data_IF_845022203695
#
_entry.id   IF_845022203695
#
_cell.length_a   1.000
_cell.length_b   1.000
_cell.length_c   1.000
_cell.angle_alpha   90.00
_cell.angle_beta   90.00
_cell.angle_gamma   90.00
#
_symmetry.space_group_name_H-M   'P 1'
#
loop_
_entity.id
_entity.type
_entity.pdbx_description
1 polymer ?
#
# COMPACT_ATOMS: atom_id res chain seq x y z
N UNK A 1 18.62 2.60 -15.26
CA UNK A 1 17.68 1.21 -15.36
C UNK A 1 16.25 2.17 -15.65
N UNK A 2 15.80 1.50 -15.40
CA UNK A 2 13.51 1.81 -15.63
C UNK A 2 13.49 1.81 -13.94
N UNK A 3 12.40 2.39 -13.55
CA UNK A 3 11.33 2.22 -12.54
C UNK A 3 11.00 0.79 -12.41
N UNK A 4 10.58 0.25 -13.63
CA UNK A 4 10.06 -0.90 -13.66
C UNK A 4 11.23 -2.35 -13.30
N UNK A 5 12.10 -1.86 -13.99
CA UNK A 5 13.17 -3.15 -13.73
C UNK A 5 14.11 -3.09 -12.32
N UNK A 6 13.71 -1.82 -11.62
CA UNK A 6 14.15 -1.39 -10.38
C UNK A 6 13.35 -2.13 -9.31
N UNK A 7 12.43 -2.07 -10.01
CA UNK A 7 11.02 -2.61 -8.99
C UNK A 7 11.28 -3.94 -9.08
N UNK A 8 11.03 -4.92 -9.60
CA UNK A 8 11.34 -6.48 -10.03
C UNK A 8 12.42 -6.78 -9.26
N UNK A 9 13.93 -6.28 -9.55
CA UNK A 9 15.19 -6.62 -9.12
C UNK A 9 15.49 -6.31 -7.99
N UNK A 10 14.67 -5.07 -6.94
CA UNK A 10 14.29 -5.19 -5.50
C UNK A 10 14.04 -6.39 -4.62
N UNK A 11 12.72 -6.80 -5.39
CA UNK A 11 12.20 -7.55 -4.77
C UNK A 11 12.68 -8.64 -5.23
N UNK A 12 13.32 -9.53 -6.13
CA UNK A 12 13.62 -10.60 -6.94
C UNK A 12 13.69 -11.97 -5.65
N UNK A 13 14.33 -11.44 -4.51
CA UNK A 13 14.94 -12.59 -3.44
C UNK A 13 13.42 -13.04 -2.67
N UNK A 14 12.45 -12.25 -2.56
CA UNK A 14 11.07 -12.45 -2.06
C UNK A 14 10.65 -13.73 -1.88
N UNK A 15 10.35 -14.61 -1.33
CA UNK A 15 10.15 -16.14 -1.51
C UNK A 15 8.51 -15.69 -2.26
N UNK A 16 8.17 -16.97 -2.93
CA UNK A 16 6.49 -17.27 -3.40
C UNK A 16 6.09 -17.63 -2.30
N UNK A 17 5.19 -16.75 -1.78
CA UNK A 17 3.69 -17.47 -1.01
C UNK A 17 3.66 -18.67 -1.31
N UNK A 18 3.41 -20.17 0.13
CA UNK A 18 2.69 -20.86 -0.27
C UNK A 18 0.95 -20.12 0.04
N UNK A 19 0.10 -21.29 -0.54
CA UNK A 19 -1.50 -21.31 -0.91
C UNK A 19 -1.72 -21.17 0.88
N UNK A 20 -1.57 -21.62 2.05
CA UNK A 20 -1.62 -21.77 3.14
C UNK A 20 -1.45 -20.36 4.07
N UNK A 21 -0.53 -19.45 3.75
CA UNK A 21 0.24 -18.38 3.88
C UNK A 21 -0.45 -17.03 2.90
N UNK A 22 -1.34 -17.00 2.21
CA UNK A 22 -1.74 -15.71 1.46
C UNK A 22 -2.76 -15.15 1.99
N UNK A 23 -3.62 -15.82 2.83
CA UNK A 23 -4.86 -15.21 3.13
C UNK A 23 -4.15 -15.14 5.16
N UNK A 24 -4.99 -13.64 5.98
CA UNK A 24 -4.82 -13.54 7.16
C UNK A 24 -6.82 -14.07 7.45
N UNK A 25 -7.17 -15.30 7.82
CA UNK A 25 -8.76 -15.62 8.11
C UNK A 25 -8.87 -15.08 9.34
N UNK A 26 -9.71 -14.97 10.20
CA UNK A 26 -10.70 -15.52 11.12
C UNK A 26 -12.40 -15.47 10.45
N UNK A 27 -12.75 -14.04 9.93
CA UNK A 27 -14.44 -13.75 10.34
C UNK A 27 -15.00 -12.94 8.95
N UNK A 28 -13.91 -13.50 7.62
CA UNK A 28 -14.39 -12.59 6.31
C UNK A 28 -14.24 -13.56 5.58
N UNK A 29 -15.49 -14.05 4.68
CA UNK A 29 -15.54 -14.97 3.60
C UNK A 29 -15.16 -14.17 2.33
N UNK A 30 -13.18 -14.27 2.29
CA UNK A 30 -13.21 -14.04 1.38
C UNK A 30 -13.43 -14.89 0.24
N UNK A 31 -13.79 -15.05 -1.23
CA UNK A 31 -13.99 -15.37 -2.10
C UNK A 31 -12.22 -16.84 -2.29
N UNK A 32 -12.64 -17.81 -2.08
CA UNK A 32 -11.79 -19.08 -1.22
C UNK A 32 -11.31 -19.14 -2.86
N UNK A 33 -11.25 -19.13 -4.37
CA UNK A 33 -10.54 -18.66 -5.39
C UNK A 33 -9.23 -17.86 -5.20
N UNK A 34 -9.22 -16.70 -4.42
CA UNK A 34 -8.28 -16.13 -4.37
C UNK A 34 -7.18 -16.44 -3.86
N UNK A 35 -6.73 -16.78 -2.70
CA UNK A 35 -5.76 -17.63 -2.62
C UNK A 35 -4.70 -19.21 -3.43
N UNK A 36 -5.64 -19.69 -3.59
CA UNK A 36 -5.71 -20.64 -5.26
C UNK A 36 -4.73 -19.79 -6.58
N UNK A 37 -5.79 -18.77 -7.09
CA UNK A 37 -5.07 -17.87 -8.14
C UNK A 37 -3.60 -17.74 -7.64
N UNK A 38 -3.71 -16.93 -6.87
CA UNK A 38 -2.16 -16.48 -6.42
C UNK A 38 -1.27 -17.14 -6.13
N UNK A 39 -1.53 -18.62 -5.11
CA UNK A 39 -0.11 -19.73 -5.12
C UNK A 39 -0.11 -20.05 -6.49
N UNK A 40 -0.72 -20.27 -7.65
CA UNK A 40 -0.59 -20.53 -8.57
C UNK A 40 0.23 -19.61 -9.93
N UNK A 41 0.62 -18.55 -9.37
CA UNK A 41 0.98 -17.43 -10.44
C UNK A 41 2.12 -16.69 -9.73
N UNK A 42 3.13 -16.47 -10.75
CA UNK A 42 4.60 -15.82 -10.40
C UNK A 42 4.11 -14.53 -10.40
N UNK A 43 5.02 -13.28 -10.23
CA UNK A 43 4.58 -11.67 -9.53
C UNK A 43 4.71 -11.39 -11.06
N UNK A 44 5.31 -11.73 -12.40
CA UNK A 44 5.32 -11.85 -13.49
C UNK A 44 4.42 -12.10 -14.40
N UNK A 45 3.57 -12.71 -13.71
CA UNK A 45 1.82 -13.48 -14.48
C UNK A 45 0.56 -12.68 -13.82
N UNK A 46 0.87 -11.69 -13.09
CA UNK A 46 -0.22 -11.03 -12.96
C UNK A 46 -0.36 -9.86 -14.11
N UNK A 47 -1.85 -10.17 -13.86
CA UNK A 47 -2.42 -8.57 -15.25
C UNK A 47 -2.99 -7.69 -14.71
N UNK A 48 -3.53 -6.87 -15.18
CA UNK A 48 -4.30 -6.00 -14.82
C UNK A 48 -5.82 -6.52 -14.43
N UNK A 49 -6.26 -7.70 -14.72
CA UNK A 49 -7.51 -8.27 -14.67
C UNK A 49 -7.70 -8.95 -13.15
N UNK A 50 -6.55 -9.59 -12.57
CA UNK A 50 -5.73 -9.92 -11.42
C UNK A 50 -6.05 -8.71 -10.45
N UNK A 51 -5.52 -7.96 -10.82
CA UNK A 51 -4.98 -6.41 -9.79
C UNK A 51 -6.72 -6.11 -9.41
N UNK A 52 -7.75 -6.17 -10.58
CA UNK A 52 -8.83 -5.25 -10.54
C UNK A 52 -10.13 -6.50 -9.69
N UNK A 53 -9.94 -7.98 -10.00
CA UNK A 53 -10.79 -8.76 -9.64
C UNK A 53 -10.10 -10.05 -8.23
N UNK A 54 -8.71 -9.70 -8.14
CA UNK A 54 -8.58 -10.61 -7.40
C UNK A 54 -8.15 -9.86 -6.06
N UNK A 55 -7.20 -8.55 -6.44
CA UNK A 55 -6.51 -7.80 -5.61
C UNK A 55 -7.09 -6.76 -5.08
N UNK A 56 -8.30 -5.96 -5.63
CA UNK A 56 -8.92 -4.52 -5.27
C UNK A 56 -10.07 -5.32 -4.32
N UNK A 57 -10.28 -4.23 -3.06
CA UNK A 57 -10.58 -4.88 -2.29
C UNK A 57 -10.54 -5.57 -0.89
N UNK A 58 -9.05 -6.58 -1.43
CA UNK A 58 -8.45 -7.41 -0.87
C UNK A 58 -7.16 -7.68 -0.46
N UNK A 59 -6.08 -6.56 -0.83
CA UNK A 59 -4.96 -6.31 -0.25
C UNK A 59 -5.11 -6.25 1.30
N UNK A 60 -5.72 -5.96 2.05
CA UNK A 60 -5.86 -6.26 3.17
C UNK A 60 -5.58 -7.85 4.13
N UNK A 61 -6.24 -8.33 3.10
CA UNK A 61 -6.27 -10.11 3.52
C UNK A 61 -4.81 -10.35 3.01
N UNK A 62 -3.83 -9.99 2.45
CA UNK A 62 -2.74 -10.97 1.81
C UNK A 62 -1.67 -10.73 3.11
N UNK A 63 -1.22 -11.89 3.70
CA UNK A 63 -0.19 -11.94 4.35
C UNK A 63 0.94 -11.21 4.36
N UNK A 64 1.79 -10.59 5.41
CA UNK A 64 3.09 -9.64 4.79
C UNK A 64 4.01 -10.29 3.87
N UNK A 65 4.10 -11.76 3.71
CA UNK A 65 4.94 -12.44 2.58
C UNK A 65 4.39 -12.05 1.47
N UNK A 66 2.80 -12.41 1.25
CA UNK A 66 2.43 -12.19 -0.02
C UNK A 66 1.95 -10.86 -0.53
N UNK A 67 2.07 -9.93 0.04
CA UNK A 67 1.73 -8.66 0.03
C UNK A 67 2.95 -7.96 -0.60
N UNK A 68 4.38 -8.69 0.32
CA UNK A 68 6.06 -8.17 -0.53
C UNK A 68 6.04 -8.45 -1.52
N UNK A 69 6.08 -10.22 -2.06
CA UNK A 69 6.02 -11.01 -3.02
C UNK A 69 5.55 -9.92 -4.61
N UNK A 70 4.08 -10.01 -4.49
CA UNK A 70 3.55 -9.44 -5.39
C UNK A 70 3.46 -7.74 -5.42
N UNK A 71 4.22 -6.85 -4.46
CA UNK A 71 4.17 -5.70 -4.64
C UNK A 71 4.72 -4.83 -6.09
N UNK A 72 6.10 -5.82 -6.44
CA UNK A 72 6.29 -4.84 -7.48
C UNK A 72 5.46 -5.01 -8.91
N UNK A 73 4.95 -6.03 -9.06
CA UNK A 73 3.51 -5.65 -10.33
C UNK A 73 2.32 -4.82 -9.58
N UNK A 74 1.98 -5.24 -8.29
CA UNK A 74 1.09 -3.82 -8.04
C UNK A 74 1.32 -2.57 -8.26
N UNK A 75 2.57 -2.29 -7.86
CA UNK A 75 3.14 -0.89 -8.32
C UNK A 75 3.37 -0.60 -9.92
N UNK A 76 3.85 -1.77 -10.45
CA UNK A 76 3.30 -1.31 -12.09
C UNK A 76 2.60 -1.20 -12.29
N UNK A 77 1.53 -1.78 -12.03
CA UNK A 77 -0.01 -1.73 -13.04
C UNK A 77 -0.56 -0.59 -12.48
N UNK A 78 -0.13 -0.17 -10.94
CA UNK A 78 -0.49 1.44 -10.52
C UNK A 78 -0.46 2.50 -11.95
N UNK A 79 1.31 2.14 -11.79
CA UNK A 79 1.96 3.04 -12.86
C UNK A 79 1.60 3.17 -14.49
N UNK A 80 1.30 2.02 -15.39
CA UNK A 80 1.43 2.03 -16.60
C UNK A 80 -0.37 1.74 -17.01
N UNK A 81 -0.89 1.39 -15.81
CA UNK A 81 -2.52 0.97 -16.13
C UNK A 81 -3.60 1.66 -15.42
N UNK A 82 -3.17 2.81 -14.47
CA UNK A 82 -3.66 3.77 -13.70
C UNK A 82 -5.31 3.90 -14.18
N UNK A 83 -5.49 4.66 -15.45
CA UNK A 83 -7.06 4.40 -15.75
C UNK A 83 -7.80 3.38 -15.45
N UNK A 84 -7.13 2.30 -15.62
CA UNK A 84 -8.26 0.45 -15.32
C UNK A 84 -8.36 0.56 -14.27
N UNK A 85 -7.16 1.01 -13.39
CA UNK A 85 -7.21 0.69 -11.88
C UNK A 85 -7.32 1.45 -10.95
N UNK A 86 -7.66 2.84 -10.84
CA UNK A 86 -7.30 3.88 -10.04
C UNK A 86 -7.88 3.69 -8.53
N UNK A 87 -8.61 2.93 -8.83
CA UNK A 87 -9.47 2.63 -7.42
C UNK A 87 -8.72 1.86 -6.56
N UNK A 88 -7.99 0.50 -7.32
CA UNK A 88 -6.78 -0.04 -6.48
C UNK A 88 -5.66 0.75 -6.60
N UNK A 89 -5.13 1.21 -7.18
CA UNK A 89 -4.28 2.40 -7.03
C UNK A 89 -4.16 3.16 -5.53
N UNK A 90 -5.33 3.42 -4.99
CA UNK A 90 -6.08 4.73 -4.18
C UNK A 90 -5.27 3.90 -3.31
N UNK A 91 -5.79 2.34 -2.96
CA UNK A 91 -5.94 1.68 -1.75
C UNK A 91 -4.34 0.90 -1.86
N UNK A 92 -3.52 1.30 -2.74
CA UNK A 92 -2.20 0.49 -2.76
C UNK A 92 -1.30 1.50 -1.92
N UNK A 93 -1.80 2.91 -2.20
CA UNK A 93 -1.33 4.06 -1.79
C UNK A 93 -1.62 4.08 0.01
N UNK A 94 -3.13 3.83 0.09
CA UNK A 94 -3.13 3.56 1.25
C UNK A 94 -2.19 2.70 2.33
N UNK A 95 -2.51 1.41 1.75
CA UNK A 95 -1.61 0.15 2.02
C UNK A 95 -0.12 0.86 2.31
N UNK A 96 0.35 1.44 1.74
CA UNK A 96 1.66 2.22 1.52
C UNK A 96 1.89 3.31 2.55
N UNK A 97 0.83 3.82 3.05
CA UNK A 97 1.01 5.14 3.92
C UNK A 97 0.97 4.26 5.77
N UNK A 98 1.59 5.06 6.28
CA UNK A 98 1.97 4.47 7.55
C UNK A 98 0.85 5.42 8.41
N UNK A 99 -0.19 4.27 9.03
CA UNK A 99 -1.57 4.82 9.27
C UNK A 99 -1.82 5.59 10.67
N UNK A 100 -2.43 7.12 10.30
CA UNK A 100 -2.48 7.69 11.71
C UNK A 100 -3.99 7.92 12.25
N UNK A 101 -4.03 8.26 13.39
CA UNK A 101 -5.32 8.32 13.79
C UNK A 101 -6.31 9.33 13.00
N UNK A 102 -5.45 11.04 13.06
CA UNK A 102 -6.25 11.67 12.58
C UNK A 102 -6.50 11.49 11.25
N UNK A 103 -5.83 10.66 10.03
CA UNK A 103 -6.41 9.92 8.71
C UNK A 103 -8.14 9.35 9.30
N UNK A 104 -8.17 8.83 10.03
CA UNK A 104 -9.42 8.13 10.10
C UNK A 104 -10.76 9.37 10.48
N UNK A 105 -9.96 9.80 11.13
CA UNK A 105 -10.93 11.12 11.67
C UNK A 105 -11.06 12.16 10.47
N UNK A 106 -10.01 12.65 9.92
CA UNK A 106 -10.53 13.31 8.69
C UNK A 106 -11.08 13.09 7.39
N UNK A 107 -10.54 11.68 7.15
CA UNK A 107 -11.59 10.27 6.20
C UNK A 107 -13.09 10.66 6.54
N UNK A 108 -13.64 10.76 8.03
CA UNK A 108 -14.93 10.64 8.41
C UNK A 108 -15.58 11.45 7.87
N UNK A 109 -15.04 12.81 8.60
CA UNK A 109 -15.20 14.55 8.74
C UNK A 109 -15.60 14.71 6.87
N UNK A 110 -14.52 14.21 5.86
CA UNK A 110 -14.56 14.44 4.47
C UNK A 110 -16.09 13.66 3.84
N UNK A 111 -16.52 12.42 4.31
CA UNK A 111 -17.33 11.71 3.86
C UNK A 111 -19.00 12.01 4.72
N UNK A 112 -18.93 13.34 5.98
CA UNK A 112 -20.03 13.96 6.76
C UNK A 112 -20.13 14.81 5.83
N UNK A 113 -19.42 15.72 5.24
CA UNK A 113 -19.34 16.91 4.24
C UNK A 113 -20.10 16.22 2.91
N UNK A 114 -19.76 15.56 2.59
CA UNK A 114 -20.22 14.48 0.85
C UNK A 114 -21.63 14.67 1.46
N UNK A 115 -22.27 13.81 2.65
CA UNK A 115 -23.08 12.98 3.02
C UNK A 115 -24.55 13.99 3.21
N UNK A 116 -23.59 15.27 3.91
CA UNK A 116 -24.50 16.49 4.37
C UNK A 116 -25.63 16.96 2.94
N UNK A 117 -24.26 17.42 1.84
CA UNK A 117 -25.21 17.66 0.56
C UNK A 117 -26.38 16.61 0.04
N UNK A 118 -26.56 15.66 0.26
CA UNK A 118 -27.25 14.20 -0.75
C UNK A 118 -27.58 13.67 0.21
N UNK A 119 -28.11 13.39 1.45
CA UNK A 119 -29.08 13.19 2.01
C UNK A 119 -28.46 13.04 3.78
N UNK A 120 -29.50 13.53 4.82
CA UNK A 120 -29.55 13.98 5.76
C UNK A 120 -29.65 13.48 6.97
N UNK A 121 -30.19 12.00 6.23
CA UNK A 121 -31.05 10.83 7.41
C UNK A 121 -29.68 10.09 7.64
N UNK A 122 -28.62 10.49 7.30
CA UNK A 122 -27.45 9.04 7.50
C UNK A 122 -26.91 9.01 9.45
N UNK A 123 -27.01 10.02 10.02
CA UNK A 123 -26.20 10.30 11.01
C UNK A 123 -26.04 9.27 11.91
N UNK A 124 -26.59 8.31 12.50
CA UNK A 124 -26.56 7.43 13.20
C UNK A 124 -25.59 6.12 12.24
N UNK A 125 -26.05 6.52 11.00
CA UNK A 125 -24.63 5.09 10.54
C UNK A 125 -23.14 5.93 10.70
N UNK A 126 -23.27 7.06 10.43
CA UNK A 126 -21.77 7.76 10.00
C UNK A 126 -20.80 7.96 11.75
N UNK A 127 -22.11 8.35 13.02
CA UNK A 127 -21.65 7.81 14.06
C UNK A 127 -21.04 6.27 14.41
N UNK A 128 -22.12 5.49 14.67
CA UNK A 128 -21.75 4.37 14.43
C UNK A 128 -20.29 3.78 13.79
N UNK A 129 -19.75 4.24 12.12
CA UNK A 129 -18.82 3.97 11.41
C UNK A 129 -17.48 4.75 11.90
N UNK A 130 -17.65 5.82 12.41
CA UNK A 130 -16.89 6.54 13.05
C UNK A 130 -16.04 5.82 14.18
N UNK A 131 -17.30 5.44 15.19
CA UNK A 131 -16.77 4.31 16.21
C UNK A 131 -15.93 3.36 15.83
N UNK A 132 -16.79 2.65 14.77
CA UNK A 132 -16.31 1.28 14.71
C UNK A 132 -14.52 1.34 14.03
N UNK A 133 -14.06 2.69 13.52
CA UNK A 133 -13.00 2.97 12.55
C UNK A 133 -11.74 3.23 13.82
N UNK A 134 -12.31 4.39 14.63
CA UNK A 134 -11.56 4.49 15.25
C UNK A 134 -11.06 3.53 16.43
N UNK A 135 -12.09 2.59 17.06
CA UNK A 135 -11.63 1.58 17.95
C UNK A 135 -11.36 1.13 17.17
N UNK A 136 -11.38 0.23 15.90
CA UNK A 136 -10.61 -0.70 15.09
C UNK A 136 -9.03 0.11 15.35
N UNK A 137 -8.71 1.20 15.11
CA UNK A 137 -7.08 2.03 14.71
C UNK A 137 -7.02 1.87 16.21
N UNK A 138 -7.56 1.95 17.22
CA UNK A 138 -7.38 1.73 18.49
C UNK A 138 -6.75 1.07 19.31
N UNK A 139 -7.06 -0.05 18.63
CA UNK A 139 -6.52 -1.83 18.74
C UNK A 139 -5.47 -1.83 18.20
N UNK A 140 -4.81 -0.61 17.69
CA UNK A 140 -3.53 -1.01 17.54
C UNK A 140 -2.91 -1.66 16.23
N UNK A 141 -4.24 -2.50 15.65
CA UNK A 141 -4.28 -3.69 14.19
C UNK A 141 -3.73 -2.77 13.03
N UNK A 142 -4.13 -1.59 12.80
CA UNK A 142 -3.34 -1.21 11.33
C UNK A 142 -2.04 -0.84 11.24
N UNK A 143 -1.59 -0.53 12.59
CA UNK A 143 -0.24 -0.19 12.73
C UNK A 143 0.61 -1.14 12.72
N UNK A 144 0.20 -2.24 13.68
CA UNK A 144 0.64 -3.68 13.75
C UNK A 144 0.90 -3.97 11.82
N UNK A 145 -0.22 -4.20 11.01
CA UNK A 145 -0.28 -4.49 10.22
C UNK A 145 0.78 -4.24 9.07
N UNK A 146 0.67 -2.53 8.90
CA UNK A 146 2.19 -1.67 8.84
C UNK A 146 3.24 -2.50 8.64
N UNK A 147 3.56 -2.40 10.06
CA UNK A 147 4.79 -2.87 10.74
C UNK A 147 5.14 -4.58 10.18
N UNK A 148 4.38 -5.13 10.19
CA UNK A 148 4.73 -6.40 9.51
C UNK A 148 4.85 -6.60 8.11
N UNK A 149 4.40 -5.54 7.39
CA UNK A 149 4.42 -5.91 5.86
C UNK A 149 6.22 -5.42 5.57
N UNK A 150 6.49 -4.02 6.34
CA UNK A 150 7.32 -2.81 6.22
C UNK A 150 8.92 -3.17 6.80
N UNK A 151 8.79 -3.43 8.24
CA UNK A 151 9.40 -3.60 9.18
C UNK A 151 10.98 -4.25 8.60
N UNK A 152 10.93 -5.47 7.95
CA UNK A 152 11.72 -6.12 7.40
C UNK A 152 12.03 -5.61 5.63
N UNK A 153 11.63 -4.71 4.97
CA UNK A 153 12.14 -4.03 4.33
C UNK A 153 13.75 -3.56 3.88
N UNK A 154 14.64 -4.60 3.00
CA UNK A 154 16.17 -4.09 2.80
C UNK A 154 15.90 -2.82 2.19
N UNK A 155 16.95 -1.93 2.04
CA UNK A 155 17.56 -0.51 1.86
C UNK A 155 16.69 -0.55 0.40
N UNK A 156 17.22 -1.19 -0.63
CA UNK A 156 16.88 -1.61 -1.96
C UNK A 156 15.93 -1.77 -2.00
N UNK A 157 14.52 -2.13 -1.62
CA UNK A 157 13.28 -2.50 -1.41
C UNK A 157 12.63 -1.21 -1.00
N UNK A 158 13.27 -0.51 0.19
CA UNK A 158 12.53 0.77 0.58
C UNK A 158 12.64 1.76 -0.38
N UNK A 159 14.13 2.17 -1.21
CA UNK A 159 14.74 2.98 -2.23
C UNK A 159 13.10 2.28 -3.40
N UNK A 160 13.08 1.47 -3.69
CA UNK A 160 11.92 1.16 -4.82
C UNK A 160 10.70 1.52 -4.66
N UNK A 161 9.79 1.78 -3.05
CA UNK A 161 9.04 2.00 -3.31
C UNK A 161 9.13 3.58 -2.90
N UNK A 162 9.94 4.10 -2.51
CA UNK A 162 9.91 5.16 -2.58
C UNK A 162 9.81 5.77 -3.42
N UNK A 163 10.84 5.58 -4.41
CA UNK A 163 11.22 5.80 -6.03
C UNK A 163 9.40 5.62 -6.69
N UNK A 164 8.86 4.38 -6.43
CA UNK A 164 7.32 4.42 -6.98
C UNK A 164 6.73 5.60 -6.64
N UNK A 165 6.38 6.28 -5.29
CA UNK A 165 5.67 6.91 -4.66
C UNK A 165 5.81 7.98 -5.17
N UNK A 166 7.14 8.69 -5.43
CA UNK A 166 8.04 10.07 -5.75
C UNK A 166 7.28 10.38 -7.24
N UNK A 167 7.71 8.86 -8.38
CA UNK A 167 7.37 8.81 -9.51
C UNK A 167 5.45 8.80 -9.81
N UNK A 168 5.15 7.96 -8.84
CA UNK A 168 3.09 7.98 -8.99
C UNK A 168 3.11 9.69 -8.71
N UNK A 169 3.32 10.03 -7.78
CA UNK A 169 3.18 11.73 -7.35
C UNK A 169 3.30 12.51 -8.89
N UNK A 170 4.81 12.42 -9.56
CA UNK A 170 4.79 13.44 -10.46
C UNK A 170 3.45 13.01 -11.82
N UNK A 171 3.30 11.93 -11.39
CA UNK A 171 2.48 11.11 -12.78
C UNK A 171 0.88 11.44 -12.69
N UNK A 172 0.55 11.19 -10.74
CA UNK A 172 -0.84 11.44 -11.01
C UNK A 172 -1.31 12.43 -9.49
N UNK A 173 -0.25 12.92 -9.24
CA UNK A 173 -0.85 13.73 -7.78
C UNK A 173 -1.92 14.05 -7.61
N UNK A 174 -2.44 15.10 -9.03
CA UNK A 174 -3.17 15.92 -9.22
C UNK A 174 -4.41 15.17 -8.46
N UNK A 175 -4.82 13.52 -8.59
CA UNK A 175 -6.07 12.97 -8.60
C UNK A 175 -6.05 12.61 -6.97
N UNK A 176 -4.76 12.95 -6.04
CA UNK A 176 -4.44 12.84 -4.09
C UNK A 176 -5.01 14.20 -4.32
N UNK A 177 -5.84 15.04 -3.73
CA UNK A 177 -5.89 16.36 -3.89
C UNK A 177 -5.51 16.46 -2.29
N UNK A 178 -6.02 15.42 -1.77
CA UNK A 178 -5.66 15.76 -0.25
C UNK A 178 -4.56 15.64 0.77
N UNK A 179 -3.44 15.15 -0.50
CA UNK A 179 -1.63 15.28 0.33
C UNK A 179 -1.37 13.65 0.69
N UNK A 180 -2.16 12.66 -0.09
CA UNK A 180 -2.26 11.15 0.31
C UNK A 180 -0.82 11.05 -0.09
N UNK A 181 -0.36 11.24 -0.82
CA UNK A 181 0.98 11.00 -1.87
C UNK A 181 2.01 11.35 -0.52
N UNK A 182 1.75 12.97 -0.48
CA UNK A 182 2.80 13.37 0.62
C UNK A 182 2.97 13.17 2.13
N UNK A 183 2.20 12.62 2.35
CA UNK A 183 1.87 11.67 3.71
C UNK A 183 2.16 10.11 3.56
N UNK A 184 1.87 9.78 2.44
CA UNK A 184 3.04 8.25 2.69
C UNK A 184 4.25 8.39 1.96
N UNK A 185 4.81 9.47 1.46
CA UNK A 185 6.05 9.81 1.46
C UNK A 185 7.19 10.17 2.90
N UNK A 186 6.39 11.02 3.30
CA UNK A 186 7.20 11.87 4.67
C UNK A 186 6.66 10.79 5.22
N UNK A 187 6.14 10.20 6.08
CA UNK A 187 5.62 9.42 7.68
C UNK A 187 6.57 8.25 7.77
N UNK A 188 7.22 8.03 6.17
CA UNK A 188 7.70 6.34 6.35
C UNK A 188 9.01 6.36 5.67
N UNK A 189 8.70 6.39 4.40
CA UNK A 189 9.39 6.25 3.12
C UNK A 189 10.90 6.99 3.54
N UNK A 190 10.73 8.25 3.51
CA UNK A 190 11.84 9.07 3.96
C UNK A 190 13.12 8.87 4.03
N UNK A 191 12.88 7.49 5.19
CA UNK A 191 14.36 7.05 5.78
C UNK A 191 15.16 6.42 4.78
N UNK A 192 14.03 6.40 3.73
CA UNK A 192 15.05 5.02 2.42
C UNK A 192 16.02 6.10 1.06
N UNK A 193 15.91 7.26 1.36
CA UNK A 193 16.71 8.58 0.79
C UNK A 193 17.81 8.36 1.15
N UNK A 194 18.48 7.92 0.12
CA UNK A 194 20.36 8.13 -0.07
C UNK A 194 20.24 9.50 0.72
N UNK A 195 21.17 9.66 2.07
CA UNK A 195 21.89 10.29 2.44
C UNK A 195 23.10 10.93 1.64
N UNK A 196 22.52 12.79 1.35
CA UNK A 196 23.51 12.81 0.58
C UNK A 196 24.73 13.24 1.62
N UNK A 197 25.91 12.64 1.46
CA UNK A 197 26.91 12.95 2.44
C UNK A 197 27.99 12.03 2.78
N UNK A 198 27.29 10.76 2.35
CA UNK A 198 28.42 9.27 2.64
C UNK A 198 29.42 9.73 1.40
N UNK A 199 30.06 10.30 1.21
CA UNK A 199 31.23 11.03 0.30
C UNK A 199 32.46 10.35 1.43
N UNK A 200 32.96 8.94 0.93
CA UNK A 200 34.71 8.85 1.28
C UNK A 200 35.31 9.48 1.84
N UNK A 201 35.32 10.39 3.03
CA UNK A 201 36.55 10.75 3.59
C UNK A 201 37.62 9.92 3.95
N UNK A 202 37.94 9.05 2.79
CA UNK A 202 39.34 8.51 2.27
C UNK A 202 40.45 9.73 2.55
N UNK A 203 41.27 9.95 4.03
CA UNK A 203 42.40 10.63 3.87
C UNK A 203 43.02 9.65 4.43
N UNK A 204 43.65 8.99 3.59
CA UNK A 204 45.22 8.41 4.08
C UNK A 204 46.32 9.18 5.19
N UNK A 205 46.63 9.01 6.32
CA UNK A 205 48.02 9.60 6.73
C UNK A 205 49.01 8.53 6.09
N UNK A 206 50.01 9.19 5.18
CA UNK A 206 51.62 8.95 4.99
C UNK A 206 51.91 7.81 5.99
#
# INVERSE_FOLDING_TARGET
MSLEAHLFEAFASRPRPVAAGILRPASVSVDDRVPLVLAERAVTEISTDDVNNVFAGNLWALSPVAFRYYLPALMRFSLISYRSVSVFASELVGALTRPERDDVTESLDRLDLLSSEIAPSVSGVADLLRSQQLEWFDSGAPTATFHERFDDLSAAEGDAVLRFLETFQEAHGADFPFGELDAAITRYWSRFRASPGAESTGAEPT
#
